data_IF_682679689337
#
_entry.id   IF_682679689337
#
_cell.length_a   1.000
_cell.length_b   1.000
_cell.length_c   1.000
_cell.angle_alpha   90.00
_cell.angle_beta   90.00
_cell.angle_gamma   90.00
#
_symmetry.space_group_name_H-M   'P 1'
#
loop_
_entity.id
_entity.type
_entity.pdbx_description
1 polymer ?
#
# COMPACT_ATOMS: atom_id res chain seq x y z
N UNK A 1 13.36 15.07 5.83
CA UNK A 1 12.33 14.96 6.82
C UNK A 1 10.86 14.29 6.66
N UNK A 2 10.04 14.69 5.95
CA UNK A 2 8.80 14.51 5.51
C UNK A 2 8.70 13.19 4.68
N UNK A 3 9.30 13.09 4.11
CA UNK A 3 9.49 11.84 2.75
C UNK A 3 9.53 10.50 3.89
N UNK A 4 10.99 10.72 4.80
CA UNK A 4 11.20 9.46 5.93
C UNK A 4 9.68 8.91 7.06
N UNK A 5 9.02 10.30 7.66
CA UNK A 5 8.00 9.97 8.50
C UNK A 5 6.81 9.75 7.29
N UNK A 6 6.57 9.81 5.95
CA UNK A 6 5.70 8.92 5.19
C UNK A 6 5.97 7.52 5.06
N UNK A 7 7.29 7.33 4.76
CA UNK A 7 7.63 5.70 4.48
C UNK A 7 7.50 5.23 5.94
N UNK A 8 7.84 5.78 7.40
CA UNK A 8 7.20 4.91 8.51
C UNK A 8 5.82 5.04 8.68
N UNK A 9 4.94 5.89 8.51
CA UNK A 9 3.70 5.57 8.46
C UNK A 9 3.00 4.65 7.40
N UNK A 10 3.61 4.79 6.15
CA UNK A 10 3.25 3.55 5.29
C UNK A 10 3.28 2.18 5.83
N UNK A 11 4.65 1.73 6.04
CA UNK A 11 4.74 0.52 7.27
C UNK A 11 3.68 0.39 8.05
N UNK A 12 3.90 0.97 8.92
CA UNK A 12 2.71 0.77 9.86
C UNK A 12 1.12 0.40 9.22
N UNK A 13 0.96 1.05 8.40
CA UNK A 13 -0.77 0.73 7.51
C UNK A 13 -0.33 -0.62 6.59
N UNK A 14 0.90 -1.16 6.24
CA UNK A 14 1.05 -2.00 5.52
C UNK A 14 0.96 -3.07 6.66
N UNK A 15 1.80 -3.32 8.25
CA UNK A 15 1.53 -4.04 8.84
C UNK A 15 0.11 -4.42 9.64
N UNK A 16 -0.25 -3.35 9.86
CA UNK A 16 -2.43 -3.35 10.24
C UNK A 16 -3.15 -4.21 9.56
N UNK A 17 -2.89 -3.63 7.64
CA UNK A 17 -3.45 -4.57 6.91
C UNK A 17 -2.74 -5.91 6.75
N UNK A 18 -1.74 -6.26 6.69
CA UNK A 18 -1.46 -7.69 7.26
C UNK A 18 -1.96 -8.73 8.07
N UNK A 19 -2.16 -8.02 9.85
CA UNK A 19 -2.80 -8.21 10.49
C UNK A 19 -4.40 -8.15 10.46
N UNK A 20 -4.92 -7.26 9.82
CA UNK A 20 -6.52 -7.81 9.43
C UNK A 20 -6.47 -9.22 8.74
N UNK A 21 -5.77 -8.85 7.34
CA UNK A 21 -6.08 -10.10 6.65
C UNK A 21 -5.41 -11.89 7.12
N UNK A 22 -4.43 -11.97 7.92
CA UNK A 22 -3.99 -12.90 8.83
C UNK A 22 -5.64 -13.01 9.91
N UNK A 23 -6.21 -11.91 10.32
CA UNK A 23 -6.99 -12.64 10.89
C UNK A 23 -8.42 -12.78 10.56
N UNK A 24 -8.53 -14.21 10.96
CA UNK A 24 -9.64 -15.20 9.90
C UNK A 24 -11.04 -14.64 10.02
N UNK A 25 -11.38 -13.69 9.42
CA UNK A 25 -13.19 -12.94 9.78
C UNK A 25 -13.71 -14.43 8.51
N UNK A 26 -15.01 -14.88 9.15
CA UNK A 26 -15.74 -15.75 8.33
C UNK A 26 -16.40 -15.23 6.97
N UNK A 27 -16.43 -13.84 6.76
CA UNK A 27 -16.62 -13.49 5.48
C UNK A 27 -15.76 -13.09 4.31
N UNK A 28 -16.27 -13.67 3.20
CA UNK A 28 -14.97 -13.20 2.15
C UNK A 28 -14.70 -12.80 1.67
N UNK A 29 -15.63 -11.20 1.32
CA UNK A 29 -15.89 -9.68 1.43
C UNK A 29 -15.18 -9.02 2.07
N UNK A 30 -15.04 -9.73 3.63
CA UNK A 30 -14.03 -8.57 4.76
C UNK A 30 -12.35 -8.76 4.36
N UNK A 31 -12.06 -10.43 3.56
CA UNK A 31 -10.41 -10.99 3.25
C UNK A 31 -10.74 -10.01 1.70
N UNK A 32 -11.25 -9.63 0.70
CA UNK A 32 -11.06 -8.98 -0.40
C UNK A 32 -11.10 -7.77 -0.22
N UNK A 33 -11.95 -6.80 0.89
CA UNK A 33 -11.45 -5.70 1.41
C UNK A 33 -10.05 -5.42 1.71
N UNK A 34 -9.61 -6.45 2.67
CA UNK A 34 -8.59 -6.65 3.48
C UNK A 34 -7.01 -6.52 2.10
N UNK A 35 -7.49 -7.18 1.34
CA UNK A 35 -6.48 -7.64 0.24
C UNK A 35 -6.39 -5.92 -0.75
N UNK A 36 -7.34 -5.36 -1.02
CA UNK A 36 -7.50 -4.25 -1.66
C UNK A 36 -6.65 -3.12 -0.73
N UNK A 37 -7.13 -3.28 0.52
CA UNK A 37 -6.43 -2.12 1.24
C UNK A 37 -4.88 -2.22 0.88
N UNK A 38 -4.26 -3.81 1.34
CA UNK A 38 -2.85 -3.79 0.88
C UNK A 38 -2.38 -3.44 -0.37
N UNK A 39 -3.10 -3.66 -1.48
CA UNK A 39 -2.53 -2.91 -2.48
C UNK A 39 -2.79 -1.42 -2.99
N UNK A 40 -3.55 -1.14 -2.02
CA UNK A 40 -3.42 1.10 -1.83
C UNK A 40 -2.14 0.62 -1.32
N UNK A 41 -2.05 0.38 -0.04
CA UNK A 41 -0.55 0.88 0.79
C UNK A 41 0.56 0.36 -0.16
N UNK A 42 0.72 -0.68 -1.27
CA UNK A 42 1.87 -0.85 -1.83
C UNK A 42 1.93 0.29 -3.17
N UNK A 43 0.65 1.04 -3.50
CA UNK A 43 0.75 1.80 -4.62
C UNK A 43 1.53 3.12 -3.61
N UNK A 44 0.77 3.09 -2.33
CA UNK A 44 1.14 4.48 -2.02
C UNK A 44 2.90 4.50 -1.53
N UNK A 45 3.41 3.41 -1.06
CA UNK A 45 4.63 3.45 -1.39
C UNK A 45 5.59 3.29 -2.28
N UNK A 46 5.00 2.64 -3.22
CA UNK A 46 5.58 2.87 -4.55
C UNK A 46 5.17 4.39 -5.00
N UNK A 47 4.40 5.19 -5.22
CA UNK A 47 4.49 6.72 -5.45
C UNK A 47 5.46 7.29 -4.53
N UNK A 48 5.84 7.24 -3.33
CA UNK A 48 6.51 7.87 -2.34
C UNK A 48 8.13 7.73 -2.99
N UNK A 49 8.35 6.41 -3.36
CA UNK A 49 9.64 5.92 -3.93
C UNK A 49 9.89 6.82 -5.19
N UNK A 50 9.04 6.74 -6.27
CA UNK A 50 9.13 7.78 -7.58
C UNK A 50 9.21 8.94 -7.32
N UNK A 51 8.60 9.35 -6.17
CA UNK A 51 9.20 11.07 -6.18
C UNK A 51 10.26 11.36 -5.68
N UNK A 52 11.27 10.26 -5.08
CA UNK A 52 12.53 10.01 -4.99
C UNK A 52 13.32 9.86 -6.11
N UNK A 53 12.76 9.44 -7.43
CA UNK A 53 13.58 8.91 -8.92
C UNK A 53 13.01 9.91 -9.72
N UNK A 54 12.81 11.79 -9.38
CA UNK A 54 12.71 12.58 -10.47
C UNK A 54 11.57 13.02 -11.19
N UNK A 55 9.95 11.76 -10.19
CA UNK A 55 8.71 12.10 -10.41
C UNK A 55 8.30 11.10 -11.59
N UNK A 56 8.83 10.20 -11.72
CA UNK A 56 8.57 9.13 -12.82
C UNK A 56 7.05 8.36 -12.74
N UNK A 57 6.35 8.92 -12.41
CA UNK A 57 5.33 8.44 -12.65
C UNK A 57 4.68 7.40 -13.20
N UNK A 58 4.93 7.29 -14.36
CA UNK A 58 4.69 6.34 -15.55
C UNK A 58 4.38 5.00 -15.03
N UNK A 59 5.40 4.52 -13.95
CA UNK A 59 5.40 3.44 -13.36
C UNK A 59 4.28 3.31 -12.44
N UNK A 60 4.08 4.01 -12.01
CA UNK A 60 2.48 3.64 -10.82
C UNK A 60 0.69 3.53 -11.99
N UNK A 61 0.95 3.91 -12.78
CA UNK A 61 0.10 4.00 -13.34
C UNK A 61 0.06 2.43 -14.12
N UNK A 62 0.77 2.18 -14.82
CA UNK A 62 0.85 0.32 -14.82
C UNK A 62 1.01 -0.30 -13.45
N UNK A 63 0.77 -0.22 -12.38
CA UNK A 63 0.76 -0.81 -10.83
C UNK A 63 -0.52 -0.68 -10.72
N UNK A 64 -1.82 0.20 -10.73
CA UNK A 64 -3.03 0.07 -10.84
C UNK A 64 -3.60 -0.90 -12.02
N UNK A 65 -3.22 -0.95 -13.29
CA UNK A 65 -3.61 -1.66 -14.05
C UNK A 65 -3.73 -3.21 -14.06
N UNK A 66 -2.51 -3.88 -13.38
CA UNK A 66 -2.30 -5.17 -12.56
C UNK A 66 -2.80 -5.45 -11.21
#
# INVERSE_FOLDING_TARGET
>A
MIIFLNYMFSMILFIIGLLVFVSNRKHLLSMLLSLEYIVLILFFTLFIYLNLMEYEFFFSMMFLTF
#
